data_IF_821554019299
#
_entry.id   IF_821554019299
#
_cell.length_a   1.000
_cell.length_b   1.000
_cell.length_c   1.000
_cell.angle_alpha   90.00
_cell.angle_beta   90.00
_cell.angle_gamma   90.00
#
_symmetry.space_group_name_H-M   'P 1'
#
loop_
_entity.id
_entity.type
_entity.pdbx_description
1 polymer ?
#
# COMPACT_ATOMS: atom_id res chain seq x y z
N UNK A 1 -1.79 -28.03 5.83
CA UNK A 1 -2.52 -27.61 6.82
C UNK A 1 -2.02 -26.90 7.95
N UNK A 2 -0.85 -25.81 8.03
CA UNK A 2 -0.41 -25.89 9.24
C UNK A 2 -1.57 -25.13 10.22
N UNK A 3 -1.59 -25.39 11.62
CA UNK A 3 -2.20 -23.97 12.27
C UNK A 3 -1.44 -23.08 12.24
N UNK A 4 -2.86 -22.03 12.17
CA UNK A 4 -2.93 -20.69 11.84
C UNK A 4 -1.24 -19.67 12.31
N UNK A 5 -1.62 -20.30 14.02
CA UNK A 5 -0.11 -19.24 13.91
C UNK A 5 0.81 -20.14 13.80
N UNK A 6 1.29 -21.25 13.91
CA UNK A 6 2.04 -22.03 13.15
C UNK A 6 2.78 -21.41 11.75
N UNK A 7 1.79 -21.33 11.04
CA UNK A 7 1.93 -20.73 9.72
C UNK A 7 2.71 -19.28 9.69
N UNK A 8 2.03 -18.38 10.53
CA UNK A 8 2.42 -17.27 10.59
C UNK A 8 3.82 -17.23 11.13
N UNK A 9 4.17 -17.79 12.04
CA UNK A 9 5.64 -17.89 12.27
C UNK A 9 6.27 -18.05 10.82
N UNK A 10 6.17 -19.18 10.78
CA UNK A 10 7.10 -19.63 9.55
C UNK A 10 6.95 -19.07 8.33
N UNK A 11 5.82 -18.02 8.15
CA UNK A 11 5.76 -17.35 6.64
C UNK A 11 6.26 -16.22 7.10
N UNK A 12 5.75 -15.46 8.15
CA UNK A 12 6.42 -13.82 8.28
C UNK A 12 8.10 -14.01 8.34
N UNK A 13 8.90 -15.23 9.38
CA UNK A 13 9.88 -15.06 9.04
C UNK A 13 10.92 -15.40 8.16
N UNK A 14 10.10 -15.68 7.03
CA UNK A 14 10.91 -16.19 5.61
C UNK A 14 10.96 -14.75 4.90
N UNK A 15 9.34 -14.40 4.81
CA UNK A 15 8.77 -13.62 3.73
C UNK A 15 8.86 -12.17 4.27
N UNK A 16 8.70 -11.75 5.53
CA UNK A 16 8.53 -10.02 6.36
C UNK A 16 9.77 -9.64 5.48
N UNK A 17 11.11 -9.90 6.01
CA UNK A 17 12.03 -9.48 5.53
C UNK A 17 12.31 -8.95 3.78
N UNK A 18 11.98 -10.36 3.20
CA UNK A 18 11.79 -10.08 1.86
C UNK A 18 11.14 -9.10 0.95
N UNK A 19 9.61 -8.99 1.57
CA UNK A 19 8.83 -7.92 1.48
C UNK A 19 9.45 -6.34 1.35
N UNK A 20 10.05 -6.09 2.54
CA UNK A 20 10.40 -4.93 3.27
C UNK A 20 11.75 -4.70 2.16
N UNK A 21 12.56 -5.69 1.81
CA UNK A 21 14.03 -4.94 0.87
C UNK A 21 13.21 -5.03 -0.30
N UNK A 22 12.20 -5.69 -0.89
CA UNK A 22 11.98 -5.59 -2.23
C UNK A 22 11.15 -4.24 -2.47
N UNK A 23 10.43 -4.17 -1.45
CA UNK A 23 9.65 -2.54 -1.44
C UNK A 23 10.81 -1.83 -1.15
N UNK A 24 11.88 -1.29 -0.45
CA UNK A 24 12.91 -0.40 -0.36
C UNK A 24 13.42 0.00 -1.72
N UNK A 25 14.39 -1.74 -2.64
CA UNK A 25 14.27 -1.89 -3.55
C UNK A 25 13.92 -0.91 -5.17
N UNK A 26 12.66 -0.81 -4.51
CA UNK A 26 11.52 -0.30 -5.85
C UNK A 26 11.11 1.27 -5.16
N UNK A 27 11.91 1.89 -4.12
CA UNK A 27 11.60 2.54 -3.38
C UNK A 27 10.19 2.72 -3.16
N UNK A 28 9.99 2.06 -2.41
CA UNK A 28 8.48 1.56 -1.81
C UNK A 28 8.56 1.42 0.03
N UNK A 29 8.33 2.39 0.51
CA UNK A 29 8.60 1.99 2.17
C UNK A 29 7.42 1.42 2.83
N UNK A 30 7.45 0.17 2.90
CA UNK A 30 6.30 -0.58 3.48
C UNK A 30 6.82 -0.61 5.13
N UNK A 31 5.82 -0.52 5.98
CA UNK A 31 6.08 -0.67 7.76
C UNK A 31 6.22 -2.01 7.58
N UNK A 32 7.01 -2.43 8.58
CA UNK A 32 7.20 -4.03 8.95
C UNK A 32 5.98 -4.63 9.60
N UNK A 33 4.83 -3.89 10.23
CA UNK A 33 3.80 -3.98 10.77
C UNK A 33 2.66 -4.22 9.94
N UNK A 34 2.60 -3.71 8.85
CA UNK A 34 1.67 -3.83 7.60
C UNK A 34 2.33 -5.20 6.89
N UNK A 35 3.29 -5.40 6.56
CA UNK A 35 3.78 -6.73 6.02
C UNK A 35 3.37 -8.00 7.30
N UNK A 36 3.64 -7.99 8.52
CA UNK A 36 3.09 -8.79 9.22
C UNK A 36 1.92 -9.38 9.54
N UNK A 37 1.22 -8.08 9.32
CA UNK A 37 -0.28 -8.06 8.77
C UNK A 37 -0.76 -9.28 7.83
N UNK A 38 -0.26 -8.74 6.97
CA UNK A 38 -0.32 -9.10 5.18
C UNK A 38 -0.05 -10.44 5.14
N UNK A 39 0.94 -11.07 6.17
CA UNK A 39 1.34 -12.63 6.00
C UNK A 39 0.22 -13.33 6.51
N UNK A 40 0.20 -12.79 8.41
CA UNK A 40 -1.45 -13.16 9.17
C UNK A 40 -2.94 -13.34 8.84
N UNK A 41 -3.18 -12.56 7.88
CA UNK A 41 -4.28 -12.36 7.11
C UNK A 41 -4.25 -13.42 5.68
N UNK A 42 -2.94 -13.78 5.44
CA UNK A 42 -2.76 -14.75 4.61
C UNK A 42 -2.80 -16.10 4.60
N UNK A 43 -2.27 -16.45 6.02
CA UNK A 43 -2.50 -17.85 6.95
C UNK A 43 -3.78 -17.94 7.24
N UNK A 44 -4.46 -16.81 7.89
CA UNK A 44 -5.85 -17.14 8.12
C UNK A 44 -7.09 -18.18 7.21
N UNK A 45 -6.63 -17.00 5.80
CA UNK A 45 -6.93 -17.51 4.66
C UNK A 45 -7.21 -19.08 4.35
N UNK A 46 -5.98 -19.47 4.53
CA UNK A 46 -5.36 -20.73 3.80
C UNK A 46 -6.60 -21.94 4.85
N UNK A 47 -7.14 -21.78 5.81
CA UNK A 47 -7.68 -22.75 6.51
C UNK A 47 -9.53 -22.33 6.07
N UNK A 48 -9.96 -21.45 5.36
CA UNK A 48 -11.19 -21.26 4.58
C UNK A 48 -11.14 -21.55 3.34
N UNK A 49 -10.08 -21.61 2.41
CA UNK A 49 -9.71 -21.86 0.66
C UNK A 49 -9.65 -23.52 0.15
N UNK A 50 -10.61 -23.38 -1.07
CA UNK A 50 -9.63 -25.02 -0.83
C UNK A 50 -8.70 -25.47 -2.16
N UNK A 51 -8.04 -26.16 -2.07
CA UNK A 51 -8.37 -27.24 -1.39
C UNK A 51 -8.30 -27.65 0.00
N UNK A 52 -7.55 -27.18 0.56
CA UNK A 52 -7.33 -27.29 2.11
C UNK A 52 -8.39 -26.80 3.33
N UNK A 53 -9.15 -25.61 3.17
CA UNK A 53 -10.73 -25.66 4.00
C UNK A 53 -10.80 -26.58 5.18
N UNK A 54 -10.26 -26.31 6.04
CA UNK A 54 -10.11 -27.38 7.13
C UNK A 54 -11.69 -26.91 7.95
N UNK A 55 -11.66 -25.49 8.02
CA UNK A 55 -13.24 -24.37 8.32
C UNK A 55 -14.62 -25.51 7.79
N UNK A 56 -14.37 -25.25 5.96
CA UNK A 56 -15.14 -25.36 5.40
C UNK A 56 -15.49 -26.89 5.55
N UNK A 57 -14.97 -27.96 5.61
CA UNK A 57 -15.02 -29.35 5.89
C UNK A 57 -16.02 -29.30 7.28
N UNK A 58 -15.23 -28.66 8.18
CA UNK A 58 -16.06 -28.64 9.52
C UNK A 58 -17.83 -28.45 9.84
N UNK A 59 -17.52 -27.05 9.04
CA UNK A 59 -19.09 -26.50 8.65
C UNK A 59 -19.52 -27.52 7.91
N UNK A 60 -19.68 -28.20 7.04
CA UNK A 60 -20.22 -28.96 6.17
C UNK A 60 -20.70 -30.21 6.73
N UNK A 61 -19.61 -30.64 7.60
CA UNK A 61 -20.14 -31.98 8.62
C UNK A 61 -20.89 -31.49 9.65
N UNK A 62 -21.30 -30.08 10.11
CA UNK A 62 -22.45 -29.99 10.88
C UNK A 62 -23.65 -29.87 9.85
N UNK A 63 -23.57 -28.99 8.60
CA UNK A 63 -24.45 -28.53 8.15
C UNK A 63 -25.28 -29.47 7.31
N UNK A 64 -24.33 -30.74 7.12
CA UNK A 64 -24.83 -31.76 6.31
C UNK A 64 -24.82 -31.74 4.74
N UNK A 65 -23.81 -30.65 4.48
CA UNK A 65 -23.34 -29.87 2.77
C UNK A 65 -22.42 -30.72 2.60
N UNK A 66 -22.45 -30.01 0.94
CA UNK A 66 -21.00 -30.44 0.51
C UNK A 66 -20.09 -29.54 1.08
N UNK A 67 -18.96 -30.39 0.97
CA UNK A 67 -17.88 -29.68 1.62
C UNK A 67 -17.36 -28.20 0.52
N UNK A 68 -16.97 -29.10 -0.86
CA UNK A 68 -16.21 -28.17 -1.67
C UNK A 68 -17.14 -26.58 -1.88
N UNK A 69 -18.61 -26.80 -2.01
CA UNK A 69 -19.40 -25.68 -2.00
C UNK A 69 -19.48 -25.14 -1.29
N UNK A 70 -19.81 -25.49 0.63
CA UNK A 70 -19.30 -24.63 1.45
C UNK A 70 -18.39 -23.97 1.42
N UNK A 71 -16.78 -23.90 1.04
CA UNK A 71 -15.67 -23.89 0.63
C UNK A 71 -15.29 -22.82 -0.40
N UNK A 72 -16.36 -22.88 -1.54
CA UNK A 72 -16.25 -21.94 -2.75
C UNK A 72 -17.06 -20.72 -2.11
N UNK A 73 -18.62 -20.69 -0.94
CA UNK A 73 -19.40 -20.13 -0.45
C UNK A 73 -18.42 -18.99 0.81
N UNK A 74 -17.91 -20.01 1.22
CA UNK A 74 -16.86 -19.46 2.54
C UNK A 74 -16.33 -18.31 1.80
N UNK A 75 -14.98 -18.97 0.57
CA UNK A 75 -14.60 -18.28 0.19
C UNK A 75 -15.07 -16.74 -0.92
N UNK A 76 -15.82 -17.22 -1.28
CA UNK A 76 -16.76 -16.29 -1.52
C UNK A 76 -16.85 -14.55 -0.27
N UNK A 77 -17.24 -15.02 0.28
CA UNK A 77 -17.54 -14.14 1.64
C UNK A 77 -16.23 -13.65 2.67
N UNK A 78 -15.18 -14.19 1.99
CA UNK A 78 -13.76 -13.81 2.80
C UNK A 78 -13.06 -13.31 1.81
N UNK A 79 -13.64 -13.10 0.66
CA UNK A 79 -12.87 -11.98 -0.41
C UNK A 79 -12.35 -11.04 0.10
N UNK A 80 -13.04 -10.41 0.87
CA UNK A 80 -12.79 -9.08 1.88
C UNK A 80 -11.38 -9.12 2.65
N UNK A 81 -11.66 -10.07 3.11
CA UNK A 81 -9.86 -10.33 3.97
C UNK A 81 -8.87 -10.72 3.20
N UNK A 82 -9.27 -11.27 1.83
CA UNK A 82 -7.96 -11.36 1.17
C UNK A 82 -7.37 -9.86 0.25
N UNK A 83 -8.23 -9.01 0.34
CA UNK A 83 -7.90 -7.72 -0.21
C UNK A 83 -7.74 -6.52 1.20
N UNK A 84 -7.96 -6.91 2.27
CA UNK A 84 -7.70 -5.97 3.27
C UNK A 84 -5.64 -5.94 3.48
N UNK A 85 -5.23 -7.27 3.48
CA UNK A 85 -3.58 -6.81 3.78
C UNK A 85 -3.20 -6.48 2.87
N UNK A 86 -3.40 -5.61 1.12
CA UNK A 86 -2.69 -5.25 0.58
C UNK A 86 -3.24 -3.73 0.96
N UNK A 87 -4.52 -2.86 1.34
CA UNK A 87 -4.62 -2.08 1.85
C UNK A 87 -3.76 -1.65 3.10
N UNK A 88 -3.30 -2.39 3.94
CA UNK A 88 -2.21 -2.28 4.88
C UNK A 88 -0.97 -1.66 4.49
N UNK A 89 -0.74 -2.49 3.01
CA UNK A 89 0.90 -1.86 2.56
C UNK A 89 0.76 -0.19 1.64
N UNK A 90 -0.87 -0.57 1.24
CA UNK A 90 -0.79 0.98 0.47
C UNK A 90 -1.64 2.34 0.92
N UNK A 91 -1.77 1.98 2.39
CA UNK A 91 -2.32 2.73 2.91
C UNK A 91 -2.43 2.65 4.39
N UNK A 92 -1.19 3.00 4.98
CA UNK A 92 -0.74 2.98 5.93
C UNK A 92 -1.61 3.46 7.05
N UNK A 93 -2.52 4.66 6.70
CA UNK A 93 -3.13 5.09 7.94
C UNK A 93 -4.00 4.32 8.44
N UNK A 94 -4.72 3.48 7.80
CA UNK A 94 -5.46 2.16 8.33
C UNK A 94 -4.60 1.46 9.32
N UNK A 95 -3.20 0.86 9.54
CA UNK A 95 -2.17 0.44 10.55
C UNK A 95 -1.69 2.00 11.46
N UNK A 96 -2.16 2.78 11.55
CA UNK A 96 -2.37 4.22 12.39
C UNK A 96 -1.08 4.81 12.46
N UNK A 97 -0.22 4.44 10.96
CA UNK A 97 1.09 5.05 10.91
C UNK A 97 0.49 6.65 9.84
N UNK A 98 1.35 7.60 10.29
CA UNK A 98 0.94 9.01 10.59
C UNK A 98 -0.37 9.44 10.50
N UNK A 99 -0.85 8.59 11.38
CA UNK A 99 -2.11 9.30 12.00
C UNK A 99 -1.86 10.55 13.58
N UNK A 100 -1.96 11.76 13.15
CA UNK A 100 -1.19 12.92 14.20
C UNK A 100 -2.30 13.02 14.95
N UNK A 101 -3.55 12.65 14.92
CA UNK A 101 -4.41 13.51 15.82
C UNK A 101 -5.70 12.76 15.61
N UNK A 102 -6.32 12.59 17.28
CA UNK A 102 -8.00 12.37 17.44
C UNK A 102 -8.50 12.23 16.10
N UNK A 103 -8.93 13.71 15.40
CA UNK A 103 -9.94 14.16 14.66
C UNK A 103 -9.30 13.07 13.17
N UNK A 104 -8.05 13.18 13.33
CA UNK A 104 -7.52 12.52 12.17
C UNK A 104 -8.00 10.66 12.09
N UNK A 105 -7.65 10.31 13.27
CA UNK A 105 -7.89 8.87 13.63
C UNK A 105 -9.49 8.61 13.46
N UNK A 106 -10.65 9.75 13.59
CA UNK A 106 -11.41 9.29 13.80
C UNK A 106 -12.31 9.29 12.48
N UNK A 107 -11.59 10.20 11.58
CA UNK A 107 -12.04 10.53 10.47
C UNK A 107 -12.06 9.05 9.26
N UNK A 108 -10.32 8.26 9.43
CA UNK A 108 -9.54 7.13 9.14
C UNK A 108 -11.25 5.67 9.56
N UNK A 109 -11.68 6.38 11.04
CA UNK A 109 -12.13 4.92 11.15
C UNK A 109 -13.42 5.09 10.47
N UNK A 110 -13.85 6.22 10.21
CA UNK A 110 -14.92 6.29 9.56
C UNK A 110 -14.80 5.73 8.55
N UNK A 111 -14.22 6.62 7.18
CA UNK A 111 -13.87 6.11 5.52
C UNK A 111 -13.94 4.84 5.59
N UNK A 112 -12.61 4.06 6.70
CA UNK A 112 -12.61 2.48 7.16
C UNK A 112 -14.11 1.75 6.99
N UNK A 113 -15.09 2.18 8.07
CA UNK A 113 -15.86 1.31 8.08
C UNK A 113 -17.14 1.45 6.80
N UNK A 114 -17.37 3.06 6.72
CA UNK A 114 -18.14 2.90 5.68
C UNK A 114 -17.21 1.99 3.89
N UNK A 115 -16.13 2.18 3.72
CA UNK A 115 -15.78 1.76 2.84
C UNK A 115 -15.98 -0.04 2.61
N UNK A 116 -15.48 -0.60 4.36
CA UNK A 116 -15.85 -1.91 4.05
C UNK A 116 -17.72 -2.24 4.58
N UNK A 117 -18.13 -1.24 4.85
CA UNK A 117 -19.47 -1.82 4.32
C UNK A 117 -20.17 -2.16 2.55
N UNK A 118 -19.49 -0.43 1.98
CA UNK A 118 -19.38 -0.52 0.24
C UNK A 118 -19.04 -1.66 0.19
N UNK A 119 -18.02 -2.06 0.42
CA UNK A 119 -16.94 -3.29 -0.44
C UNK A 119 -17.99 -4.29 -0.21
N UNK A 120 -18.75 -4.62 0.86
CA UNK A 120 -19.56 -5.51 1.34
C UNK A 120 -20.50 -5.97 0.24
N UNK A 121 -21.19 -4.71 0.33
CA UNK A 121 -22.59 -4.29 -0.56
C UNK A 121 -22.27 -4.61 -1.95
N UNK A 122 -21.14 -4.03 -2.61
CA UNK A 122 -20.81 -4.28 -4.06
C UNK A 122 -20.37 -6.55 -4.66
N UNK A 123 -19.61 -6.86 -3.62
CA UNK A 123 -19.25 -7.89 -3.62
C UNK A 123 -20.39 -8.77 -3.69
N UNK A 124 -21.48 -8.81 -2.52
CA UNK A 124 -23.07 -9.28 -2.89
C UNK A 124 -23.71 -8.89 -3.61
N UNK A 125 -23.98 -7.92 -4.53
CA UNK A 125 -24.58 -7.37 -5.54
C UNK A 125 -25.65 -6.41 -5.15
N UNK A 126 -25.88 -6.59 -3.62
CA UNK A 126 -27.07 -5.58 -2.71
C UNK A 126 -26.67 -5.45 -2.03
N UNK A 127 -27.13 -4.39 -1.46
CA UNK A 127 -27.36 -3.27 -0.73
C UNK A 127 -28.71 -2.55 -0.09
N UNK A 128 -29.88 -1.90 -0.95
CA UNK A 128 -30.83 -1.60 -0.39
C UNK A 128 -31.80 -2.68 -1.32
N UNK A 129 -31.30 -2.73 -2.40
CA UNK A 129 -32.00 -3.79 -3.35
C UNK A 129 -31.01 -4.28 -3.79
N UNK A 130 -31.08 -5.52 -4.76
CA UNK A 130 -30.20 -6.08 -6.05
C UNK A 130 -29.62 -4.98 -6.62
N UNK A 131 -28.47 -5.12 -6.32
CA UNK A 131 -27.74 -4.31 -7.41
C UNK A 131 -27.86 -4.80 -8.99
N UNK A 132 -27.34 -3.63 -9.79
CA UNK A 132 -27.36 -3.57 -11.37
C UNK A 132 -26.16 -3.80 -11.55
N UNK A 133 -25.40 -4.36 -12.71
CA UNK A 133 -23.83 -4.64 -12.68
C UNK A 133 -23.26 -3.15 -12.92
N UNK A 134 -23.53 -1.80 -13.03
CA UNK A 134 -22.96 -0.97 -13.20
C UNK A 134 -22.69 -0.32 -11.71
N UNK A 135 -23.99 -0.63 -10.85
CA UNK A 135 -24.33 -0.06 -9.86
C UNK A 135 -23.09 -1.16 -8.41
N UNK A 136 -23.05 -2.45 -9.02
CA UNK A 136 -21.70 -2.93 -8.69
C UNK A 136 -20.25 -2.57 -8.57
N UNK A 137 -20.11 -2.48 -10.04
CA UNK A 137 -18.87 -1.50 -9.84
C UNK A 137 -18.66 -0.31 -9.85
N UNK A 138 -19.48 0.43 -9.62
CA UNK A 138 -19.36 1.69 -9.04
C UNK A 138 -19.64 1.50 -7.21
N UNK A 139 -19.70 0.79 -6.83
CA UNK A 139 -19.82 0.65 -5.13
C UNK A 139 -18.54 -0.12 -4.86
N UNK A 140 -17.68 -1.01 -6.35
CA UNK A 140 -16.43 -1.68 -6.06
C UNK A 140 -15.41 -0.31 -5.71
N UNK A 141 -15.76 0.57 -7.29
CA UNK A 141 -14.49 1.72 -7.15
C UNK A 141 -15.01 2.30 -5.72
N UNK A 142 -16.01 2.90 -5.36
CA UNK A 142 -16.12 3.82 -4.67
C UNK A 142 -15.22 2.93 -3.32
N UNK A 143 -15.32 1.80 -2.82
CA UNK A 143 -14.83 1.02 -1.77
C UNK A 143 -13.35 1.19 -2.02
N UNK A 144 -12.56 1.37 -3.55
CA UNK A 144 -11.21 0.96 -3.56
C UNK A 144 -11.00 2.79 -3.32
N UNK A 145 -11.56 3.61 -3.36
CA UNK A 145 -11.18 5.22 -3.78
C UNK A 145 -11.21 5.44 -2.02
N UNK A 146 -12.09 4.63 -1.33
CA UNK A 146 -11.84 5.06 0.35
C UNK A 146 -10.58 4.36 1.06
N UNK A 147 -10.28 3.34 0.41
CA UNK A 147 -9.27 2.21 1.10
C UNK A 147 -7.95 2.90 0.32
N UNK A 148 -8.41 3.56 -0.76
CA UNK A 148 -6.80 4.15 -0.61
C UNK A 148 -7.08 5.55 -2.11
N UNK A 149 -7.58 6.62 -1.28
CA UNK A 149 -7.69 7.84 -2.01
C UNK A 149 -6.41 8.59 -2.39
N UNK A 150 -4.90 7.91 -1.84
CA UNK A 150 -3.67 8.12 -2.68
C UNK A 150 -3.76 7.63 -4.14
N UNK A 151 -4.22 6.54 -4.52
CA UNK A 151 -4.25 6.13 -6.05
C UNK A 151 -4.78 6.96 -6.97
N UNK A 152 -5.70 7.82 -6.73
CA UNK A 152 -6.18 8.45 -7.62
C UNK A 152 -5.80 9.93 -7.48
N UNK A 153 -5.16 10.63 -6.48
CA UNK A 153 -4.56 11.59 -5.93
C UNK A 153 -3.00 11.43 -6.12
N UNK A 154 -2.11 10.73 -6.48
CA UNK A 154 -0.88 10.71 -6.74
C UNK A 154 -0.66 11.12 -8.30
N UNK A 155 -2.12 10.30 -9.47
CA UNK A 155 -2.13 10.33 -10.31
C UNK A 155 -2.08 11.83 -11.21
N UNK A 156 -3.12 12.61 -10.39
CA UNK A 156 -3.43 13.99 -10.25
C UNK A 156 -2.01 15.22 -9.45
N UNK A 157 -1.65 14.67 -8.77
CA UNK A 157 -0.71 15.04 -8.10
C UNK A 157 0.23 14.47 -7.59
N UNK A 158 1.31 13.96 -8.49
CA UNK A 158 2.37 13.05 -8.18
C UNK A 158 3.24 13.80 -6.60
N UNK A 159 3.30 12.29 -6.07
CA UNK A 159 3.82 12.67 -4.54
C UNK A 159 5.13 13.17 -4.73
N UNK A 160 6.15 13.30 -5.15
CA UNK A 160 7.27 13.11 -5.79
C UNK A 160 8.21 14.07 -7.13
N UNK A 161 8.59 15.26 -6.97
CA UNK A 161 9.50 15.95 -8.30
C UNK A 161 10.80 15.69 -8.27
N UNK A 162 11.03 15.34 -9.63
CA UNK A 162 12.36 15.67 -9.44
C UNK A 162 13.42 16.41 -9.62
N UNK A 163 14.23 16.62 -9.05
CA UNK A 163 15.17 17.56 -8.86
C UNK A 163 16.87 16.87 -9.92
N UNK A 164 17.54 18.01 -10.24
CA UNK A 164 18.94 17.22 -11.24
C UNK A 164 20.33 16.93 -10.14
N UNK A 165 20.59 15.95 -10.41
CA UNK A 165 21.45 15.37 -8.75
C UNK A 165 22.36 16.85 -8.56
N UNK A 166 23.22 17.76 -9.52
CA UNK A 166 23.73 18.65 -9.18
C UNK A 166 22.62 19.69 -8.04
N UNK A 167 21.81 19.64 -7.57
CA UNK A 167 21.24 20.13 -6.74
C UNK A 167 21.07 18.89 -5.19
N UNK A 168 21.77 18.00 -5.38
CA UNK A 168 21.62 16.95 -4.03
C UNK A 168 22.29 17.42 -3.14
N UNK A 169 23.42 18.26 -3.05
CA UNK A 169 23.77 19.06 -1.80
C UNK A 169 23.03 20.02 -1.26
N UNK A 170 22.12 20.98 -2.31
CA UNK A 170 21.39 22.12 -1.53
C UNK A 170 20.11 21.35 -1.13
N UNK A 171 19.58 20.09 -1.44
CA UNK A 171 18.47 19.41 -0.99
C UNK A 171 18.61 19.06 0.34
N UNK A 172 19.74 18.31 0.46
CA UNK A 172 20.29 17.77 1.35
C UNK A 172 20.39 18.17 3.14
N UNK A 173 21.03 19.62 2.22
CA UNK A 173 21.32 20.71 3.22
C UNK A 173 19.58 21.30 4.32
N UNK A 174 18.77 21.56 3.31
CA UNK A 174 17.44 21.91 3.80
C UNK A 174 16.63 20.79 4.50
N UNK A 175 17.08 20.10 4.34
CA UNK A 175 15.73 19.27 4.69
C UNK A 175 16.66 18.55 6.38
N UNK A 176 15.51 17.91 7.32
CA UNK A 176 15.62 17.65 8.36
C UNK A 176 16.59 16.52 8.82
N UNK A 177 17.22 16.31 9.64
CA UNK A 177 18.25 15.62 10.43
C UNK A 177 17.25 14.13 10.19
N UNK A 178 17.71 13.03 10.22
CA UNK A 178 16.83 11.99 10.19
C UNK A 178 15.87 11.49 9.17
N UNK A 179 15.52 12.85 7.91
CA UNK A 179 14.69 12.03 7.29
C UNK A 179 14.94 11.47 6.09
N UNK A 180 14.08 11.03 5.03
CA UNK A 180 14.86 9.98 4.13
C UNK A 180 14.69 11.07 2.72
N UNK A 181 16.06 10.77 2.68
CA UNK A 181 16.35 11.70 0.53
C UNK A 181 15.90 10.35 -0.28
N UNK A 182 15.39 10.29 -1.47
CA UNK A 182 15.33 9.15 -2.34
C UNK A 182 16.18 9.57 -3.37
N UNK A 183 17.75 9.02 -3.81
CA UNK A 183 17.88 9.16 -5.47
C UNK A 183 18.02 8.13 -5.94
N UNK A 184 17.52 8.13 -7.70
CA UNK A 184 17.62 7.35 -8.55
C UNK A 184 18.88 7.51 -9.00
N UNK A 185 19.42 5.89 -8.98
CA UNK A 185 20.90 5.42 -9.80
C UNK A 185 20.58 4.76 -10.91
N UNK A 186 21.95 5.10 -12.18
CA UNK A 186 22.02 3.82 -12.78
C UNK A 186 23.81 3.41 -12.33
N UNK A 187 23.61 1.95 -12.54
CA UNK A 187 24.38 1.21 -12.14
C UNK A 187 24.88 0.02 -13.16
N UNK A 188 25.85 -0.46 -13.41
CA UNK A 188 25.77 -1.51 -14.17
C UNK A 188 26.23 -2.66 -13.28
N UNK A 189 25.46 -4.18 -13.35
CA UNK A 189 25.70 -5.27 -12.94
C UNK A 189 27.46 -6.09 -13.50
N UNK A 190 28.12 -5.78 -12.82
CA UNK A 190 29.61 -6.93 -12.85
C UNK A 190 29.71 -8.27 -13.06
N UNK A 191 28.33 -9.00 -13.01
CA UNK A 191 28.42 -10.19 -13.41
C UNK A 191 28.00 -10.30 -14.95
N UNK A 192 26.88 -9.31 -15.59
CA UNK A 192 26.26 -9.27 -16.73
C UNK A 192 26.69 -8.43 -17.73
N UNK A 193 27.47 -7.17 -17.27
CA UNK A 193 27.12 -6.17 -17.77
C UNK A 193 25.98 -5.30 -18.31
N UNK A 194 24.66 -5.36 -17.84
CA UNK A 194 23.86 -5.09 -18.03
C UNK A 194 23.68 -3.45 -16.87
N UNK A 195 23.01 -2.54 -17.65
CA UNK A 195 22.91 -1.14 -16.80
C UNK A 195 21.67 -1.77 -15.91
N UNK A 196 21.70 -1.00 -14.57
CA UNK A 196 19.96 -1.08 -13.93
C UNK A 196 19.89 -0.10 -13.38
N UNK A 197 18.46 0.42 -13.52
CA UNK A 197 18.45 1.59 -12.18
C UNK A 197 17.12 1.48 -11.16
N UNK A 198 17.81 1.55 -10.26
CA UNK A 198 17.26 1.72 -8.74
C UNK A 198 16.70 3.31 -7.99
N UNK A 199 16.03 3.17 -7.20
CA UNK A 199 15.55 3.98 -6.24
C UNK A 199 16.22 3.48 -5.36
N UNK A 200 16.74 4.38 -4.13
CA UNK A 200 17.63 4.35 -3.00
C UNK A 200 17.27 5.31 -2.02
N UNK A 201 16.99 5.05 -0.98
CA UNK A 201 16.42 6.01 0.48
C UNK A 201 17.91 6.16 1.31
N UNK A 202 18.03 6.94 1.98
CA UNK A 202 19.42 7.17 2.81
C UNK A 202 18.61 8.28 3.57
N UNK A 203 18.87 7.84 4.72
CA UNK A 203 18.62 8.77 5.55
C UNK A 203 19.93 10.33 5.86
N UNK A 204 19.18 11.34 6.19
CA UNK A 204 19.70 12.54 6.11
C UNK A 204 20.45 12.67 7.13
N UNK A 205 22.02 12.61 7.56
CA UNK A 205 23.11 12.53 8.73
C UNK A 205 22.36 14.26 9.58
N UNK A 206 22.97 14.37 10.81
CA UNK A 206 22.56 14.84 11.66
C UNK A 206 24.02 16.05 11.19
N UNK A 207 24.76 16.30 10.70
CA UNK A 207 25.87 17.23 10.55
C UNK A 207 25.30 18.90 10.17
N UNK A 208 25.99 19.58 10.13
CA UNK A 208 25.57 20.72 10.11
C UNK A 208 25.43 21.15 8.55
N UNK A 209 26.35 20.88 7.85
CA UNK A 209 26.87 20.82 5.91
C UNK A 209 26.69 19.98 5.46
N UNK A 210 25.62 20.23 4.38
CA UNK A 210 25.49 19.24 2.82
C UNK A 210 26.21 17.97 3.32
N UNK A 211 27.70 18.65 2.77
CA UNK A 211 28.51 17.73 2.59
C UNK A 211 28.77 16.51 3.53
N UNK A 212 29.07 17.14 4.85
CA UNK A 212 29.43 16.82 6.13
C UNK A 212 27.82 15.37 6.40
N UNK A 213 26.53 15.97 6.15
CA UNK A 213 25.60 15.13 6.34
C UNK A 213 25.54 14.02 5.35
N UNK A 214 26.06 14.41 4.01
CA UNK A 214 26.67 12.98 2.84
C UNK A 214 27.49 11.74 3.56
N UNK A 215 28.56 12.25 4.08
CA UNK A 215 29.83 11.70 4.26
C UNK A 215 29.40 11.03 5.85
N UNK A 216 28.63 11.79 6.27
CA UNK A 216 27.80 10.57 7.53
C UNK A 216 27.27 9.60 6.99
N UNK A 217 26.60 9.74 6.45
CA UNK A 217 25.85 8.79 5.82
C UNK A 217 26.57 7.68 4.80
N UNK A 218 27.89 7.61 4.70
CA UNK A 218 28.47 7.74 3.92
C UNK A 218 28.88 7.20 2.78
N UNK A 219 28.27 8.72 1.97
CA UNK A 219 28.78 8.55 0.53
C UNK A 219 29.57 10.72 0.86
N UNK A 220 30.30 10.15 -0.76
CA UNK A 220 30.72 10.98 -1.36
C UNK A 220 30.86 11.02 -2.89
N UNK A 221 30.72 12.77 -3.44
CA UNK A 221 29.71 12.37 -4.61
C UNK A 221 31.12 13.57 -5.19
N UNK A 222 31.54 13.01 -6.86
CA UNK A 222 31.96 13.46 -7.92
C UNK A 222 31.30 14.16 -9.14
N UNK A 223 31.66 15.15 -9.14
CA UNK A 223 30.79 15.74 -10.55
C UNK A 223 31.82 15.68 -11.84
N UNK A 224 31.30 15.18 -12.80
CA UNK A 224 32.02 14.85 -14.07
C UNK A 224 31.51 15.00 -15.52
N UNK A 225 31.60 15.44 -16.18
CA UNK A 225 30.83 16.26 -17.26
C UNK A 225 29.54 16.20 -17.49
N UNK A 226 29.28 17.05 -16.02
CA UNK A 226 27.79 17.67 -15.94
C UNK A 226 26.96 16.43 -15.13
N UNK A 227 27.79 15.34 -15.10
CA UNK A 227 27.01 14.51 -14.41
C UNK A 227 27.65 14.09 -13.15
N UNK A 228 26.60 13.59 -11.97
CA UNK A 228 26.85 13.12 -10.80
C UNK A 228 27.03 11.80 -10.61
N UNK A 229 28.41 11.20 -10.29
CA UNK A 229 28.67 9.98 -10.04
C UNK A 229 28.81 9.85 -8.00
N UNK A 230 29.14 8.98 -7.84
CA UNK A 230 29.36 7.91 -6.39
C UNK A 230 30.66 7.90 -6.58
N UNK A 231 31.67 8.91 -5.62
CA UNK A 231 32.85 8.50 -5.71
C UNK A 231 33.73 7.61 -4.96
N UNK A 232 33.12 7.92 -3.42
CA UNK A 232 33.50 6.79 -2.52
C UNK A 232 32.16 6.45 -1.75
N UNK A 233 32.35 5.00 -0.97
CA UNK A 233 31.29 4.31 -0.19
C UNK A 233 31.93 3.48 0.86
N UNK A 234 31.83 4.76 2.62
CA UNK A 234 32.26 3.92 3.43
C UNK A 234 31.47 2.25 4.12
N UNK A 235 32.57 1.70 3.95
CA UNK A 235 32.11 0.19 4.41
C UNK A 235 31.38 0.00 5.63
N UNK A 236 30.13 -0.85 5.29
CA UNK A 236 29.26 -0.97 6.57
C UNK A 236 28.00 0.19 7.31
N UNK A 237 28.18 1.26 5.92
CA UNK A 237 27.39 2.39 6.16
C UNK A 237 26.08 2.43 5.60
N UNK A 238 25.65 3.15 5.94
CA UNK A 238 23.90 3.45 5.63
C UNK A 238 23.66 3.15 4.20
N UNK A 239 24.71 3.41 3.79
CA UNK A 239 24.61 4.19 1.76
C UNK A 239 24.55 2.57 1.52
N UNK A 240 26.36 1.62 1.40
CA UNK A 240 26.27 0.30 1.58
C UNK A 240 24.84 -0.42 1.47
N UNK A 241 24.79 -0.72 3.31
CA UNK A 241 23.97 -1.04 3.65
C UNK A 241 22.25 -0.98 2.50
N UNK A 242 21.83 0.36 2.02
CA UNK A 242 20.76 0.87 1.13
C UNK A 242 21.38 0.21 -0.20
N UNK A 243 22.66 -0.57 -0.99
CA UNK A 243 23.10 -0.96 -2.05
C UNK A 243 23.53 0.09 -3.09
N UNK A 244 23.83 1.09 -2.43
CA UNK A 244 25.35 1.80 -3.12
C UNK A 244 26.08 1.43 -3.38
N UNK A 245 27.14 1.30 -4.16
CA UNK A 245 28.63 1.19 -4.91
C UNK A 245 28.72 2.21 -5.64
N UNK A 246 30.44 1.93 -5.82
CA UNK A 246 31.40 3.38 -6.30
C UNK A 246 31.00 2.94 -7.86
N UNK A 247 31.13 4.29 -8.47
CA UNK A 247 31.13 4.36 -9.68
C UNK A 247 29.58 4.63 -10.41
N UNK A 248 28.84 4.19 -9.69
CA UNK A 248 27.14 4.56 -9.85
C UNK A 248 26.64 6.43 -10.33
N UNK A 249 26.12 6.29 -11.57
CA UNK A 249 25.51 7.53 -11.74
C UNK A 249 24.16 7.99 -11.33
N UNK A 250 24.17 9.22 -10.39
CA UNK A 250 22.60 9.76 -9.64
C UNK A 250 22.12 10.35 -10.76
N UNK A 251 21.07 9.52 -11.49
CA UNK A 251 20.20 10.31 -12.25
C UNK A 251 19.51 11.35 -11.81
N UNK A 252 18.92 12.00 -11.19
CA UNK A 252 18.06 12.57 -10.12
C UNK A 252 17.54 12.17 -8.53
N UNK A 253 17.46 13.50 -8.02
CA UNK A 253 16.86 13.18 -6.53
C UNK A 253 15.62 13.61 -6.28
N UNK A 254 14.65 12.51 -5.77
CA UNK A 254 13.37 12.97 -5.93
C UNK A 254 12.99 13.53 -4.36
N UNK A 255 12.28 14.37 -4.43
CA UNK A 255 11.95 15.50 -3.33
C UNK A 255 10.67 15.44 -3.49
N UNK A 256 9.56 15.52 -1.66
CA UNK A 256 8.46 15.51 -1.77
C UNK A 256 7.56 17.09 -2.27
N UNK A 257 7.05 16.30 -2.99
CA UNK A 257 5.90 18.07 -3.48
C UNK A 257 4.97 18.15 -2.69
N UNK A 258 4.64 19.47 -2.23
CA UNK A 258 3.81 20.29 -1.46
C UNK A 258 2.35 20.09 -2.24
N UNK A 259 1.54 19.12 -1.31
CA UNK A 259 0.07 19.15 -2.21
C UNK A 259 -0.86 19.02 -1.24
N UNK A 260 -1.92 19.39 -1.93
CA UNK A 260 -3.78 19.33 -1.27
C UNK A 260 -3.44 17.86 -0.40
N UNK A 261 -4.21 17.47 0.61
CA UNK A 261 -4.23 16.41 1.28
C UNK A 261 -5.56 15.34 0.88
N UNK A 262 -4.59 14.12 0.37
CA UNK A 262 -5.09 12.60 -0.31
C UNK A 262 -6.88 12.73 0.29
N UNK A 263 -7.10 13.42 1.41
CA UNK A 263 -8.53 12.82 1.92
C UNK A 263 -9.59 13.70 1.17
N UNK A 264 -9.38 14.63 0.40
CA UNK A 264 -10.28 14.97 -0.57
C UNK A 264 -10.99 14.10 -1.69
N UNK A 265 -10.36 13.45 -1.56
CA UNK A 265 -10.81 12.10 -2.82
C UNK A 265 -11.86 11.88 -2.31
N UNK A 266 -12.30 11.70 -1.39
CA UNK A 266 -13.61 10.92 -0.03
C UNK A 266 -14.42 11.67 -0.92
N UNK A 267 -14.43 12.85 -1.19
CA UNK A 267 -16.11 13.85 -1.21
C UNK A 267 -16.71 13.59 -2.68
N UNK A 268 -16.06 13.06 -4.03
CA UNK A 268 -16.25 12.33 -5.02
C UNK A 268 -16.83 11.31 -4.73
N UNK A 269 -16.04 10.38 -3.69
CA UNK A 269 -16.62 8.61 -3.71
C UNK A 269 -18.02 8.86 -2.73
N UNK A 270 -18.40 9.72 -1.89
CA UNK A 270 -19.37 9.75 -1.25
C UNK A 270 -20.69 10.37 -1.86
N UNK A 271 -20.57 11.22 -3.22
CA UNK A 271 -21.09 11.76 -3.96
C UNK A 271 -21.81 10.76 -4.67
N UNK A 272 -21.10 10.17 -5.30
CA UNK A 272 -21.51 8.62 -6.17
C UNK A 272 -22.33 8.03 -5.28
N UNK A 273 -21.53 7.89 -4.20
CA UNK A 273 -22.37 6.82 -2.80
C UNK A 273 -23.60 7.31 -2.58
N UNK A 274 -24.00 8.40 -2.29
CA UNK A 274 -25.50 9.21 -2.28
C UNK A 274 -25.94 8.88 -3.33
N UNK A 275 -25.80 9.57 -4.74
CA UNK A 275 -26.21 9.19 -6.00
C UNK A 275 -26.95 7.54 -6.17
N UNK A 276 -26.46 6.56 -5.89
CA UNK A 276 -26.76 5.13 -6.18
C UNK A 276 -27.40 4.98 -5.01
N UNK A 277 -27.25 5.79 -3.60
CA UNK A 277 -28.49 5.24 -2.45
C UNK A 277 -29.60 6.27 -3.15
N UNK A 278 -29.74 7.20 -3.37
CA UNK A 278 -30.75 7.66 -4.23
C UNK A 278 -31.82 7.14 -5.47
N UNK A 279 -30.98 6.41 -5.90
CA UNK A 279 -31.02 5.31 -7.31
C UNK A 279 -32.31 4.55 -6.65
N UNK A 280 -31.43 3.77 -5.96
CA UNK A 280 -31.82 2.26 -5.20
C UNK A 280 -32.90 2.58 -4.59
N UNK A 281 -33.07 3.29 -3.57
CA UNK A 281 -34.13 4.03 -2.82
C UNK A 281 -35.79 4.42 -2.83
N UNK A 282 -35.56 5.10 -4.69
CA UNK A 282 -36.55 5.41 -5.51
C UNK A 282 -36.92 4.02 -6.18
N UNK A 283 -36.09 2.85 -6.32
CA UNK A 283 -36.61 1.77 -7.09
C UNK A 283 -36.92 0.73 -5.50
N UNK A 284 -36.93 0.96 -4.75
CA UNK A 284 -37.62 0.20 -3.57
C UNK A 284 -38.94 0.71 -3.03
N UNK A 285 -39.43 1.95 -3.13
CA UNK A 285 -40.60 2.79 -3.09
C UNK A 285 -41.22 2.22 -3.87
N UNK A 286 -40.64 2.07 -4.79
CA UNK A 286 -41.81 1.09 -6.57
C UNK A 286 -42.37 -0.27 -5.97
N UNK A 287 -41.39 -0.88 -5.30
CA UNK A 287 -41.50 -2.13 -5.20
C UNK A 287 -42.57 -2.07 -4.15
N UNK A 288 -42.46 -1.84 -2.92
CA UNK A 288 -43.45 -1.98 -1.46
C UNK A 288 -44.87 -1.77 -1.77
N UNK A 289 -45.54 -1.09 -3.02
CA UNK A 289 -46.92 -1.44 -2.90
C UNK A 289 -47.24 -2.46 -4.01
N UNK A 290 -46.71 -3.13 -4.81
CA UNK A 290 -46.51 -4.20 -5.78
C UNK A 290 -46.50 -5.09 -4.37
N UNK A 291 -45.45 -5.33 -3.61
CA UNK A 291 -45.57 -6.54 -2.49
C UNK A 291 -46.81 -6.56 -1.91
N UNK A 292 -47.76 -5.03 -1.19
CA UNK A 292 -48.88 -5.40 -0.82
C UNK A 292 -50.02 -5.54 -1.16
N UNK A 293 -50.18 -5.61 -2.38
CA UNK A 293 -51.43 -5.76 -3.49
C UNK A 293 -50.96 -7.52 -3.81
N UNK A 294 -49.92 -7.97 -3.38
CA UNK A 294 -50.24 -9.71 -3.95
C UNK A 294 -50.32 -10.61 -2.41
#
# INVERSE_FOLDING_TARGET
GLPTTANYIVVSTLMAPVIVDLGAQNGLIVPLIAVHLFVFYFGILADDTPPVGLAAFAAAGISGGDPIKTGIQGFVYDIRTAILPFMFIFNTELVMIGVTSWWHLIMVIVIAVIGMLVFAAGTQGYWLTKCKLWETAALLLIAFTLFRPGFWWDKMFPPLHEEPPSKLEQIVGNMEPGSLIRIMIEGENMRTGKKFTKTVMLPVGDEKTAVERLNGVGIEIRDEDGKTFIDNIVFSSPAEKAGLDFDQEILNVQVPTKRPPKQLMVIPAMLLLALIWFLQRGRVRKLEPAAAEA
#
